data_IF_590096658855
#
_entry.id   IF_590096658855
#
_cell.length_a   1.000
_cell.length_b   1.000
_cell.length_c   1.000
_cell.angle_alpha   90.00
_cell.angle_beta   90.00
_cell.angle_gamma   90.00
#
_symmetry.space_group_name_H-M   'P 1'
#
loop_
_entity.id
_entity.type
_entity.pdbx_description
1 polymer ?
#
# COMPACT_ATOMS: atom_id res chain seq x y z
N UNK A 1 -21.34 1.22 -25.31
CA UNK A 1 -21.14 2.37 -25.26
C UNK A 1 -20.39 3.27 -24.61
N UNK A 2 -20.99 3.33 -23.28
CA UNK A 2 -20.47 3.73 -21.68
C UNK A 2 -18.66 3.75 -21.49
N UNK A 3 -18.69 1.88 -21.61
CA UNK A 3 -16.89 1.54 -21.31
C UNK A 3 -16.39 2.04 -22.24
N UNK A 4 -16.23 2.21 -23.60
CA UNK A 4 -15.83 2.13 -24.95
C UNK A 4 -15.25 3.84 -24.87
N UNK A 5 -15.71 4.72 -24.44
CA UNK A 5 -15.87 6.11 -24.40
C UNK A 5 -15.04 6.48 -23.09
N UNK A 6 -15.19 5.43 -21.61
CA UNK A 6 -13.90 5.90 -20.84
C UNK A 6 -12.41 5.01 -21.05
N UNK A 7 -12.26 4.34 -21.63
CA UNK A 7 -11.26 3.30 -22.02
C UNK A 7 -10.69 4.12 -23.28
N UNK A 8 -11.14 5.37 -24.02
CA UNK A 8 -10.57 6.17 -24.57
C UNK A 8 -10.01 7.39 -23.96
N UNK A 9 -10.92 7.65 -23.01
CA UNK A 9 -10.75 8.69 -21.61
C UNK A 9 -9.14 8.53 -21.26
N UNK A 10 -8.92 7.10 -20.37
CA UNK A 10 -8.04 6.60 -20.32
C UNK A 10 -6.78 6.23 -20.99
N UNK A 11 -7.17 6.01 -21.59
CA UNK A 11 -6.04 5.94 -22.99
C UNK A 11 -5.38 7.31 -23.65
N UNK A 12 -6.45 8.27 -23.90
CA UNK A 12 -6.00 9.61 -23.67
C UNK A 12 -5.43 10.21 -22.22
N UNK A 13 -5.57 9.74 -21.26
CA UNK A 13 -4.71 10.69 -20.00
C UNK A 13 -4.00 10.03 -19.97
N UNK A 14 -3.44 8.37 -20.53
CA UNK A 14 -2.36 7.85 -20.10
C UNK A 14 -1.90 8.26 -21.21
N UNK A 15 -1.87 8.39 -22.07
CA UNK A 15 -0.94 9.25 -23.72
C UNK A 15 -0.70 10.45 -23.23
N UNK A 16 -1.87 11.19 -22.90
CA UNK A 16 -1.47 12.80 -22.11
C UNK A 16 -0.39 12.80 -21.32
N UNK A 17 -0.23 12.04 -20.26
CA UNK A 17 0.66 11.99 -19.26
C UNK A 17 1.90 11.48 -19.63
N UNK A 18 1.52 10.03 -20.35
CA UNK A 18 3.24 9.57 -20.68
C UNK A 18 3.78 11.02 -22.44
N UNK A 19 2.84 11.83 -22.74
CA UNK A 19 3.08 12.53 -24.01
C UNK A 19 4.02 13.82 -22.83
N UNK A 20 3.31 14.22 -21.97
CA UNK A 20 3.66 15.93 -21.00
C UNK A 20 4.72 14.90 -20.20
N UNK A 21 5.11 13.81 -20.25
CA UNK A 21 6.70 13.06 -19.12
C UNK A 21 7.41 13.26 -20.09
N UNK A 22 7.37 13.14 -21.60
CA UNK A 22 8.28 12.29 -22.30
C UNK A 22 8.60 13.71 -23.68
N UNK A 23 7.20 14.26 -24.23
CA UNK A 23 7.45 15.09 -25.73
C UNK A 23 6.83 16.74 -25.49
N UNK A 24 6.03 16.93 -24.05
CA UNK A 24 6.17 18.09 -23.87
C UNK A 24 7.54 19.10 -23.89
N UNK A 25 8.04 19.59 -24.74
CA UNK A 25 8.88 21.01 -24.88
C UNK A 25 8.71 22.06 -24.07
N UNK A 26 9.70 22.74 -23.27
CA UNK A 26 10.14 23.82 -22.61
C UNK A 26 10.53 24.53 -23.81
N UNK A 27 10.12 25.77 -24.14
CA UNK A 27 10.63 26.70 -25.46
C UNK A 27 11.83 26.82 -25.94
N UNK A 28 12.91 26.16 -25.87
CA UNK A 28 14.48 25.95 -26.09
C UNK A 28 14.79 24.97 -26.38
N UNK A 29 14.83 24.22 -27.83
CA UNK A 29 15.20 23.11 -28.10
C UNK A 29 16.75 23.06 -28.21
N UNK A 30 17.27 21.85 -27.51
CA UNK A 30 18.98 21.89 -27.35
C UNK A 30 18.70 20.13 -27.46
N UNK A 31 19.65 19.61 -28.31
CA UNK A 31 19.95 18.24 -28.30
C UNK A 31 21.39 17.39 -27.95
N UNK A 32 21.14 16.57 -27.64
CA UNK A 32 22.03 15.83 -27.17
C UNK A 32 22.94 14.86 -28.00
N UNK A 33 24.04 15.15 -28.50
CA UNK A 33 24.74 13.87 -29.54
C UNK A 33 25.60 12.72 -28.92
N UNK A 34 25.36 11.57 -29.20
CA UNK A 34 25.86 10.64 -28.62
C UNK A 34 27.21 10.33 -30.21
N UNK A 35 27.77 9.49 -29.11
CA UNK A 35 29.19 9.01 -30.16
C UNK A 35 28.69 8.15 -31.19
N UNK A 36 27.64 7.64 -31.49
CA UNK A 36 27.18 6.49 -32.32
C UNK A 36 26.35 7.61 -33.64
N UNK A 37 26.74 8.74 -33.05
CA UNK A 37 25.83 10.07 -34.48
C UNK A 37 24.15 9.97 -34.34
N UNK A 38 23.47 8.91 -33.22
CA UNK A 38 22.63 9.22 -32.58
C UNK A 38 21.73 10.83 -31.93
N UNK A 39 21.16 11.52 -32.06
CA UNK A 39 20.52 12.75 -31.66
C UNK A 39 19.27 12.37 -30.83
N UNK A 40 19.24 12.35 -29.83
CA UNK A 40 17.97 12.74 -28.82
C UNK A 40 18.12 14.03 -28.27
N UNK A 41 17.02 14.89 -27.71
CA UNK A 41 16.76 15.65 -26.97
C UNK A 41 17.01 15.76 -26.04
N UNK A 42 18.28 16.59 -25.32
CA UNK A 42 18.53 16.98 -24.23
C UNK A 42 17.90 16.65 -22.83
N UNK A 43 16.72 17.15 -23.39
CA UNK A 43 15.73 16.83 -21.89
C UNK A 43 14.99 15.66 -21.56
N UNK A 44 15.14 14.68 -22.72
CA UNK A 44 15.30 13.25 -23.27
C UNK A 44 15.94 12.57 -22.19
N UNK A 45 17.19 12.59 -22.80
CA UNK A 45 18.48 11.89 -22.02
C UNK A 45 18.74 12.64 -20.74
N UNK A 46 18.83 13.66 -20.20
CA UNK A 46 18.59 14.06 -18.69
C UNK A 46 17.48 13.72 -17.95
N UNK A 47 16.14 13.43 -18.43
CA UNK A 47 14.93 12.87 -17.82
C UNK A 47 15.26 11.11 -17.92
N UNK A 48 15.75 10.30 -19.00
CA UNK A 48 16.39 9.46 -18.96
C UNK A 48 17.28 8.95 -18.00
N UNK A 49 18.38 10.20 -17.77
CA UNK A 49 19.61 9.75 -17.13
C UNK A 49 19.01 9.84 -15.20
N UNK A 50 17.74 11.01 -15.47
CA UNK A 50 17.51 10.95 -14.08
C UNK A 50 16.78 9.79 -13.30
N UNK A 51 15.70 9.30 -14.61
CA UNK A 51 15.03 7.80 -14.26
C UNK A 51 16.28 6.63 -13.93
N UNK A 52 17.28 6.60 -15.02
CA UNK A 52 18.22 5.65 -14.26
C UNK A 52 19.01 5.88 -12.85
N UNK A 53 19.40 7.38 -12.56
CA UNK A 53 19.68 7.38 -11.79
C UNK A 53 18.46 6.57 -10.50
N UNK A 54 17.70 7.46 -10.27
CA UNK A 54 16.46 7.12 -9.33
C UNK A 54 16.33 5.59 -9.49
N UNK A 55 16.62 4.75 -10.45
CA UNK A 55 16.27 2.90 -10.62
C UNK A 55 17.49 2.47 -10.07
N UNK A 56 18.72 3.32 -9.59
CA UNK A 56 19.85 2.91 -8.95
C UNK A 56 19.56 3.10 -7.61
N UNK A 57 18.72 4.11 -7.11
CA UNK A 57 18.52 4.29 -5.59
C UNK A 57 17.69 3.55 -5.03
N UNK A 58 16.75 2.84 -5.71
CA UNK A 58 15.79 1.40 -5.27
C UNK A 58 16.46 0.31 -5.01
N UNK A 59 16.45 -0.09 -3.44
CA UNK A 59 17.02 -1.25 -3.27
C UNK A 59 16.42 -2.68 -3.88
N UNK A 60 15.58 -2.55 -4.70
CA UNK A 60 14.64 -3.71 -5.62
C UNK A 60 14.15 -3.34 -7.02
N UNK A 61 14.72 -3.78 -7.71
CA UNK A 61 13.90 -2.68 -9.08
C UNK A 61 13.59 -4.28 -9.88
N UNK A 62 13.43 -5.54 -9.14
CA UNK A 62 11.93 -6.80 -9.68
C UNK A 62 11.01 -6.39 -9.94
N UNK A 63 10.01 -5.30 -9.26
CA UNK A 63 8.51 -5.03 -9.80
C UNK A 63 8.86 -3.95 -10.93
N UNK A 64 9.38 -2.64 -10.39
CA UNK A 64 9.78 -2.03 -11.94
C UNK A 64 9.81 -2.97 -13.10
N UNK A 65 11.20 -3.37 -13.32
CA UNK A 65 11.97 -4.49 -14.43
C UNK A 65 10.32 -5.74 -14.63
N UNK A 66 9.68 -6.07 -13.54
CA UNK A 66 8.51 -6.97 -13.70
C UNK A 66 7.43 -5.82 -14.52
N UNK A 67 7.16 -4.83 -14.11
CA UNK A 67 6.15 -3.96 -14.92
C UNK A 67 7.03 -3.94 -16.70
N UNK A 68 7.98 -3.53 -16.40
CA UNK A 68 8.39 -3.04 -17.90
C UNK A 68 8.35 -4.45 -19.19
N UNK A 69 9.21 -5.23 -18.59
CA UNK A 69 8.35 -6.35 -19.21
C UNK A 69 7.54 -7.06 -19.43
N UNK A 70 6.43 -7.11 -18.63
CA UNK A 70 5.01 -7.61 -18.77
C UNK A 70 4.23 -6.30 -20.00
N UNK A 71 4.97 -4.93 -19.75
CA UNK A 71 4.53 -3.87 -20.83
C UNK A 71 5.17 -3.89 -22.15
N UNK A 72 6.50 -4.93 -22.13
CA UNK A 72 7.34 -5.06 -23.18
C UNK A 72 6.62 -6.37 -24.16
N UNK A 73 6.17 -7.02 -23.65
CA UNK A 73 5.38 -8.87 -24.18
C UNK A 73 4.06 -8.22 -24.55
N UNK A 74 3.74 -6.94 -24.87
CA UNK A 74 2.33 -6.42 -25.73
C UNK A 74 1.67 -7.75 -26.82
N UNK A 75 0.83 -7.92 -25.88
CA UNK A 75 -0.35 -8.08 -26.83
C UNK A 75 -1.29 -6.82 -26.26
N UNK A 76 -1.18 -5.80 -27.54
CA UNK A 76 -2.27 -5.00 -27.41
C UNK A 76 -3.52 -5.28 -27.27
N UNK A 77 -4.51 -3.99 -26.81
CA UNK A 77 -6.02 -4.17 -26.68
C UNK A 77 -6.62 -3.98 -25.24
N UNK A 78 -6.03 -4.05 -23.94
CA UNK A 78 -6.71 -3.99 -22.91
C UNK A 78 -6.35 -2.61 -22.04
N UNK A 79 -7.06 -2.09 -21.31
CA UNK A 79 -7.27 -1.33 -20.24
C UNK A 79 -6.43 -1.13 -19.36
N UNK A 80 -5.86 -2.75 -18.79
CA UNK A 80 -5.15 -3.13 -18.04
C UNK A 80 -3.47 -2.77 -18.42
N UNK A 81 -3.45 -2.20 -19.31
CA UNK A 81 -1.75 -2.16 -19.65
C UNK A 81 -1.38 -0.33 -19.41
N UNK A 82 -2.49 0.01 -19.62
CA UNK A 82 -2.02 1.45 -19.65
C UNK A 82 -2.49 1.40 -17.68
N UNK A 83 -3.34 1.27 -17.25
CA UNK A 83 -3.26 1.39 -15.57
C UNK A 83 -2.15 1.03 -14.69
N UNK A 84 -1.70 -0.40 -15.38
CA UNK A 84 -0.24 -0.88 -14.88
C UNK A 84 0.92 0.22 -15.25
N UNK A 85 0.88 1.06 -16.49
CA UNK A 85 2.28 2.13 -16.65
C UNK A 85 1.87 3.27 -15.19
N UNK A 86 0.31 3.60 -15.32
CA UNK A 86 0.60 4.34 -14.56
C UNK A 86 0.44 4.21 -12.75
N UNK A 87 0.39 2.64 -12.85
CA UNK A 87 0.60 3.03 -11.26
C UNK A 87 2.19 2.65 -11.10
N UNK A 88 2.93 2.49 -12.35
CA UNK A 88 4.51 2.18 -12.71
C UNK A 88 5.19 4.14 -11.91
N UNK A 89 4.72 4.88 -12.91
CA UNK A 89 4.40 5.76 -12.89
C UNK A 89 4.05 6.67 -11.18
N UNK A 90 3.25 6.58 -10.77
CA UNK A 90 2.67 6.41 -9.30
C UNK A 90 3.39 6.37 -8.36
N UNK A 91 4.21 5.20 -8.44
CA UNK A 91 4.91 3.88 -7.35
C UNK A 91 6.48 4.66 -7.38
N UNK A 92 6.46 5.53 -8.48
CA UNK A 92 7.42 6.24 -8.40
C UNK A 92 8.05 7.79 -7.67
N UNK A 93 6.91 8.32 -8.32
CA UNK A 93 6.31 9.73 -7.87
C UNK A 93 5.06 9.47 -8.34
N UNK A 94 4.28 10.01 -7.28
CA UNK A 94 2.57 10.04 -7.04
C UNK A 94 2.31 11.43 -7.52
N UNK A 95 2.75 12.37 -7.34
CA UNK A 95 2.51 13.82 -8.29
C UNK A 95 2.52 13.38 -9.55
N UNK A 96 3.12 12.77 -10.37
CA UNK A 96 3.20 12.45 -12.12
C UNK A 96 1.43 11.66 -11.88
N UNK A 97 0.68 11.63 -11.36
CA UNK A 97 -1.15 11.45 -11.00
C UNK A 97 -1.95 12.07 -10.43
N UNK A 98 -1.13 13.26 -9.73
CA UNK A 98 -1.99 14.74 -9.50
C UNK A 98 -1.43 15.57 -10.46
N UNK A 99 -2.12 16.29 -11.41
CA UNK A 99 -1.41 16.95 -12.42
C UNK A 99 -1.49 18.75 -11.47
N UNK A 100 -0.59 19.49 -11.99
CA UNK A 100 -0.86 20.67 -11.13
C UNK A 100 -2.02 21.68 -10.98
N UNK A 101 -2.73 21.73 -12.73
CA UNK A 101 -3.91 22.02 -13.13
C UNK A 101 -4.99 21.69 -12.67
N UNK A 102 -5.23 19.86 -12.15
CA UNK A 102 -6.22 19.63 -11.81
C UNK A 102 -5.67 18.04 -10.91
N UNK A 103 -5.46 18.27 -9.88
CA UNK A 103 -5.11 17.30 -9.07
C UNK A 103 -6.09 16.15 -8.54
N UNK A 104 -7.37 16.60 -8.79
CA UNK A 104 -8.42 15.16 -8.75
C UNK A 104 -8.38 14.48 -9.98
N UNK A 105 -8.15 14.79 -11.01
CA UNK A 105 -8.25 14.42 -12.25
C UNK A 105 -8.66 12.43 -11.90
N UNK A 106 -6.66 12.60 -11.96
CA UNK A 106 -6.88 10.76 -11.61
C UNK A 106 -8.22 9.82 -11.41
N UNK A 107 -8.44 10.08 -9.72
CA UNK A 107 -8.99 10.26 -8.36
C UNK A 107 -10.58 10.04 -9.29
N UNK A 108 -11.54 11.52 -10.15
CA UNK A 108 -12.54 11.35 -10.95
C UNK A 108 -12.21 10.33 -11.76
N UNK A 109 -11.36 10.12 -12.69
CA UNK A 109 -11.37 9.30 -13.86
C UNK A 109 -11.35 7.43 -13.44
N UNK A 110 -10.70 7.65 -12.56
CA UNK A 110 -10.47 5.71 -12.26
C UNK A 110 -11.58 5.27 -11.12
N UNK A 111 -11.91 6.38 -10.28
CA UNK A 111 -13.47 5.65 -9.53
C UNK A 111 -14.16 4.82 -9.86
N UNK A 112 -14.79 5.32 -11.50
CA UNK A 112 -15.76 4.49 -12.48
C UNK A 112 -15.48 2.68 -12.78
N UNK A 113 -14.45 2.47 -12.63
CA UNK A 113 -13.62 1.51 -12.86
C UNK A 113 -13.65 0.24 -11.35
N UNK A 114 -13.69 0.98 -11.12
CA UNK A 114 -13.86 0.37 -9.05
C UNK A 114 -15.29 -0.77 -8.75
N UNK A 115 -16.33 -0.06 -9.77
CA UNK A 115 -17.73 -0.91 -9.84
C UNK A 115 -17.51 -1.54 -10.55
N UNK A 116 -16.54 -2.31 -11.28
CA UNK A 116 -16.37 -3.43 -12.27
C UNK A 116 -16.65 -4.94 -11.99
N UNK A 117 -17.96 -5.33 -12.20
CA UNK A 117 -18.43 -6.81 -11.43
C UNK A 117 -17.84 -7.94 -11.88
N UNK A 118 -16.62 -7.93 -12.82
CA UNK A 118 -15.95 -9.25 -12.73
C UNK A 118 -15.29 -9.40 -12.13
N UNK A 119 -15.11 -11.05 -11.21
CA UNK A 119 -14.13 -11.35 -10.13
C UNK A 119 -13.03 -12.74 -10.41
N UNK A 120 -12.34 -11.80 -11.27
CA UNK A 120 -11.07 -12.78 -11.53
C UNK A 120 -9.84 -12.10 -11.48
N UNK A 121 -8.88 -13.12 -11.59
CA UNK A 121 -7.11 -12.45 -10.92
C UNK A 121 -7.11 -11.05 -12.00
N UNK A 122 -7.13 -10.74 -13.26
CA UNK A 122 -6.74 -10.17 -14.00
C UNK A 122 -7.33 -8.49 -13.63
N UNK A 123 -8.72 -8.93 -13.24
CA UNK A 123 -9.52 -7.99 -12.82
C UNK A 123 -8.75 -6.91 -11.28
N UNK A 124 -8.63 -8.28 -10.29
CA UNK A 124 -8.35 -8.02 -9.03
C UNK A 124 -7.23 -7.26 -9.25
N UNK A 125 -6.24 -7.72 -10.05
CA UNK A 125 -4.92 -7.12 -10.35
C UNK A 125 -5.17 -5.59 -10.53
N UNK A 126 -6.33 -5.58 -11.67
CA UNK A 126 -6.17 -3.97 -12.00
C UNK A 126 -6.83 -2.74 -10.92
N UNK A 127 -7.96 -3.85 -10.01
CA UNK A 127 -8.75 -2.87 -9.25
C UNK A 127 -7.34 -2.66 -8.20
N UNK A 128 -6.62 -3.42 -7.69
CA UNK A 128 -5.83 -3.69 -6.80
C UNK A 128 -4.59 -2.21 -7.28
N UNK A 129 -4.13 -2.14 -8.98
CA UNK A 129 -3.29 -0.84 -9.60
C UNK A 129 -4.17 0.60 -9.37
N UNK A 130 -5.44 0.18 -9.32
CA UNK A 130 -6.25 1.53 -9.39
C UNK A 130 -6.62 1.85 -8.09
N UNK A 131 -6.61 1.54 -7.20
CA UNK A 131 -7.34 1.65 -5.70
C UNK A 131 -5.57 2.45 -5.62
N UNK A 132 -4.82 1.68 -5.73
CA UNK A 132 -2.73 2.03 -5.31
C UNK A 132 -3.08 3.65 -5.56
N UNK A 133 -3.44 4.05 -6.62
CA UNK A 133 -2.96 5.10 -7.63
C UNK A 133 -3.48 6.25 -7.02
N UNK A 134 -5.35 5.68 -6.67
CA UNK A 134 -6.50 6.72 -5.72
C UNK A 134 -5.68 6.91 -4.61
N UNK A 135 -4.90 5.92 -3.69
CA UNK A 135 -4.55 6.12 -2.60
C UNK A 135 -3.44 7.35 -2.47
N UNK A 136 -2.46 6.95 -3.32
CA UNK A 136 -1.05 7.58 -3.06
C UNK A 136 -1.35 8.86 -4.33
N UNK A 137 -2.50 9.01 -4.74
CA UNK A 137 -2.81 10.69 -5.04
C UNK A 137 -3.44 11.47 -4.04
N UNK A 138 -4.10 10.66 -2.77
CA UNK A 138 -5.31 11.03 -2.23
C UNK A 138 -4.72 12.35 -1.01
N UNK A 139 -3.28 12.03 -0.68
CA UNK A 139 -2.74 12.68 0.40
C UNK A 139 -1.93 14.26 -0.78
N UNK A 140 -2.28 14.22 -1.81
CA UNK A 140 -1.94 15.14 -2.24
C UNK A 140 -2.50 15.91 -2.44
N UNK A 141 -4.16 15.52 -2.48
CA UNK A 141 -5.09 16.45 -2.57
C UNK A 141 -5.17 17.32 -1.34
N UNK A 142 -5.56 19.44 -1.59
CA UNK A 142 -5.80 20.06 -0.98
C UNK A 142 -7.54 19.78 -0.12
N UNK A 143 -8.16 19.44 -1.22
CA UNK A 143 -9.73 19.13 -0.39
C UNK A 143 -10.29 18.32 -2.03
N UNK A 144 -11.27 17.08 -1.78
CA UNK A 144 -12.17 16.52 -2.70
C UNK A 144 -13.43 16.76 -2.55
N UNK A 145 -14.41 17.40 -3.58
CA UNK A 145 -15.68 17.50 -3.30
C UNK A 145 -16.09 16.75 -2.83
N UNK A 146 -17.59 16.60 -1.67
CA UNK A 146 -17.97 15.64 -0.76
C UNK A 146 -18.63 14.70 -1.51
N UNK A 147 -19.48 14.55 -2.51
CA UNK A 147 -19.80 13.52 -3.31
C UNK A 147 -19.09 12.88 -3.69
N UNK A 148 -17.83 13.36 -4.37
CA UNK A 148 -16.69 11.89 -4.49
C UNK A 148 -15.98 11.18 -3.28
N UNK A 149 -15.81 12.23 -2.52
CA UNK A 149 -16.04 11.21 -0.56
C UNK A 149 -16.49 10.45 -0.55
N UNK A 150 -17.87 10.80 -0.47
CA UNK A 150 -18.94 9.73 -0.01
C UNK A 150 -19.43 8.84 -1.30
N UNK A 151 -18.94 8.71 -2.59
CA UNK A 151 -19.17 7.45 -3.38
C UNK A 151 -17.85 6.99 -3.33
N UNK A 152 -16.86 7.46 -2.93
CA UNK A 152 -15.54 6.81 -2.97
C UNK A 152 -15.56 5.70 -1.80
N UNK A 153 -16.27 6.16 -0.62
CA UNK A 153 -16.36 5.55 0.91
C UNK A 153 -17.11 4.27 0.36
N UNK A 154 -18.39 4.85 -0.46
CA UNK A 154 -19.37 3.90 -0.57
C UNK A 154 -18.72 2.51 -1.58
N UNK A 155 -18.27 2.98 -2.81
CA UNK A 155 -17.19 1.37 -3.86
C UNK A 155 -15.94 1.05 -2.69
N UNK A 156 -15.34 1.89 -1.66
CA UNK A 156 -14.06 1.22 -1.28
C UNK A 156 -15.21 -0.12 -0.48
N UNK A 157 -15.64 0.70 0.51
CA UNK A 157 -16.54 -0.42 1.58
C UNK A 157 -17.24 -1.67 0.31
N UNK A 158 -18.23 -1.19 -0.53
CA UNK A 158 -18.95 -2.44 -0.91
C UNK A 158 -17.30 -3.72 -1.42
N UNK A 159 -16.16 -3.06 -2.20
CA UNK A 159 -14.80 -3.74 -2.49
C UNK A 159 -14.46 -4.68 -1.00
N UNK A 160 -14.78 -4.27 -0.06
CA UNK A 160 -13.93 -5.14 0.98
C UNK A 160 -15.17 -5.52 1.32
N UNK A 161 -16.32 -5.51 1.19
CA UNK A 161 -17.36 -6.69 1.30
C UNK A 161 -17.01 -7.64 0.37
N UNK A 162 -17.20 -7.33 -0.84
CA UNK A 162 -17.89 -8.31 -2.12
C UNK A 162 -16.16 -9.31 -2.84
N UNK A 163 -15.35 -8.14 -3.12
CA UNK A 163 -14.43 -8.95 -3.61
C UNK A 163 -13.67 -10.39 -2.69
N UNK A 164 -13.41 -11.29 -3.41
CA UNK A 164 -12.84 -12.61 -2.82
C UNK A 164 -11.24 -12.26 -2.92
N UNK A 165 -10.83 -11.38 -3.83
CA UNK A 165 -8.95 -11.39 -3.49
C UNK A 165 -8.30 -10.27 -2.81
N UNK A 166 -8.26 -10.81 -1.88
CA UNK A 166 -7.76 -10.05 -0.53
C UNK A 166 -6.54 -9.00 -1.07
N UNK A 167 -6.16 -8.92 -1.87
CA UNK A 167 -4.87 -7.71 -2.01
C UNK A 167 -5.91 -6.75 -2.68
N UNK A 168 -6.73 -6.84 -3.08
CA UNK A 168 -7.94 -6.12 -3.39
C UNK A 168 -8.21 -5.47 -2.39
N UNK A 169 -8.55 -6.14 -1.23
CA UNK A 169 -9.42 -5.51 -0.08
C UNK A 169 -8.23 -4.86 1.15
N UNK A 170 -7.02 -5.35 0.68
CA UNK A 170 -5.97 -4.62 1.47
C UNK A 170 -5.77 -3.68 0.76
N UNK A 171 -5.73 -3.17 -0.39
CA UNK A 171 -5.63 -1.87 -1.06
C UNK A 171 -6.72 -0.97 -0.79
N UNK A 172 -7.87 -1.43 -0.97
CA UNK A 172 -8.91 -0.65 0.13
C UNK A 172 -9.32 -0.33 1.33
N UNK A 173 -8.61 -1.09 1.92
CA UNK A 173 -8.62 -0.25 3.97
C UNK A 173 -7.33 0.57 3.46
N UNK A 174 -6.34 0.46 3.15
CA UNK A 174 -5.45 1.28 3.17
C UNK A 174 -6.01 2.51 2.31
N UNK A 175 -6.78 3.04 1.27
CA UNK A 175 -6.87 3.71 0.94
C UNK A 175 -8.15 4.44 1.17
N UNK A 176 -8.79 3.54 2.31
CA UNK A 176 -10.25 4.49 3.05
C UNK A 176 -9.52 5.20 4.43
N UNK A 177 -8.50 4.65 4.92
CA UNK A 177 -7.72 5.60 5.57
C UNK A 177 -7.36 6.85 5.19
N UNK A 178 -6.10 6.94 4.18
CA UNK A 178 -6.28 8.30 3.40
C UNK A 178 -7.57 8.99 2.57
N UNK A 179 -8.55 8.53 2.35
CA UNK A 179 -9.67 8.98 2.01
C UNK A 179 -10.34 9.87 3.45
N UNK A 180 -10.42 8.78 4.62
CA UNK A 180 -10.73 9.26 5.97
C UNK A 180 -10.14 10.22 6.24
N UNK A 181 -8.87 10.50 6.18
CA UNK A 181 -7.44 11.58 6.41
C UNK A 181 -7.97 13.13 6.25
N UNK A 182 -7.90 12.89 4.47
CA UNK A 182 -8.67 14.14 3.65
C UNK A 182 -10.02 14.66 4.47
N UNK A 183 -11.19 13.45 4.28
CA UNK A 183 -12.56 14.21 4.87
C UNK A 183 -12.80 15.06 6.59
N UNK A 184 -11.61 14.17 6.76
CA UNK A 184 -11.51 14.27 8.35
C UNK A 184 -12.72 13.57 9.02
N UNK A 185 -13.31 12.36 8.77
CA UNK A 185 -14.32 11.57 9.25
C UNK A 185 -13.58 10.26 9.02
N UNK A 186 -13.67 9.16 9.97
CA UNK A 186 -13.27 7.86 9.67
C UNK A 186 -13.99 6.65 10.76
N UNK A 187 -14.18 7.38 11.83
CA UNK A 187 -14.53 6.15 12.82
C UNK A 187 -15.35 5.36 12.78
N UNK A 188 -16.66 5.96 12.47
CA UNK A 188 -18.30 5.53 12.04
C UNK A 188 -17.43 4.15 11.32
N UNK A 189 -16.72 4.55 10.02
CA UNK A 189 -17.21 3.23 9.42
C UNK A 189 -15.84 2.57 9.44
N UNK A 190 -14.93 2.85 10.22
CA UNK A 190 -13.91 1.65 10.37
C UNK A 190 -14.98 0.55 11.72
N UNK A 191 -15.45 1.77 12.52
CA UNK A 191 -16.39 0.84 13.58
C UNK A 191 -17.19 0.13 13.22
N UNK A 192 -18.07 0.76 12.43
CA UNK A 192 -19.03 -0.73 11.13
C UNK A 192 -18.38 -1.62 10.53
N UNK A 193 -17.22 -1.41 9.36
CA UNK A 193 -16.82 -2.35 9.13
C UNK A 193 -16.23 -3.66 10.27
N UNK A 194 -15.58 -2.99 11.37
CA UNK A 194 -15.04 -4.35 12.65
C UNK A 194 -16.04 -5.28 13.21
N UNK A 195 -17.35 -4.46 13.17
CA UNK A 195 -18.77 -5.07 13.57
C UNK A 195 -19.46 -5.99 12.47
N UNK A 196 -19.42 -5.62 11.47
CA UNK A 196 -19.77 -6.47 10.18
C UNK A 196 -18.71 -8.18 10.19
N UNK A 197 -16.99 -7.81 10.41
CA UNK A 197 -16.59 -8.76 10.52
C UNK A 197 -16.52 -9.83 11.19
N UNK A 198 -17.09 -9.40 12.99
CA UNK A 198 -16.95 -10.14 13.85
C UNK A 198 -18.83 -10.63 13.83
N UNK A 199 -19.41 -9.74 13.18
CA UNK A 199 -20.94 -10.59 13.25
C UNK A 199 -20.37 -12.31 12.08
N UNK A 200 -20.07 -12.04 11.21
CA UNK A 200 -19.55 -12.83 10.22
C UNK A 200 -18.52 -13.66 11.22
N UNK A 201 -17.97 -13.59 11.84
CA UNK A 201 -17.61 -14.77 12.57
C UNK A 201 -18.46 -15.03 13.73
N UNK A 202 -19.30 -14.89 13.95
CA UNK A 202 -20.11 -15.48 14.97
C UNK A 202 -21.09 -16.29 14.35
N UNK A 203 -21.58 -16.37 13.04
CA UNK A 203 -22.32 -17.05 12.24
C UNK A 203 -21.60 -17.99 11.70
N UNK A 204 -20.42 -17.93 11.15
CA UNK A 204 -19.83 -18.47 10.21
C UNK A 204 -19.08 -19.68 10.85
N UNK A 205 -18.52 -19.40 12.14
CA UNK A 205 -17.29 -20.43 12.87
C UNK A 205 -16.89 -22.03 12.50
N UNK A 206 -17.69 -22.07 12.30
CA UNK A 206 -17.59 -23.72 11.64
C UNK A 206 -17.86 -24.17 10.04
N UNK A 207 -18.36 -23.49 9.46
CA UNK A 207 -18.69 -24.24 7.80
C UNK A 207 -17.86 -23.74 6.80
N UNK A 208 -17.51 -22.14 6.99
CA UNK A 208 -17.11 -21.29 6.25
C UNK A 208 -15.13 -20.96 6.39
N UNK A 209 -14.53 -21.86 6.70
CA UNK A 209 -12.62 -21.48 6.98
C UNK A 209 -12.35 -19.91 5.85
N UNK A 210 -12.83 -20.16 4.95
CA UNK A 210 -12.22 -18.63 4.19
C UNK A 210 -12.62 -17.36 4.47
N UNK A 211 -14.12 -17.39 4.79
CA UNK A 211 -14.78 -16.10 5.38
C UNK A 211 -14.74 -16.33 6.57
N UNK A 212 -13.98 -16.85 7.84
CA UNK A 212 -13.13 -16.51 8.75
C UNK A 212 -11.95 -16.21 8.81
N UNK A 213 -11.20 -16.70 7.56
CA UNK A 213 -9.77 -16.27 7.53
C UNK A 213 -9.91 -14.52 7.22
N UNK A 214 -10.74 -14.30 6.28
CA UNK A 214 -11.07 -12.79 5.34
C UNK A 214 -11.46 -11.82 6.83
N UNK A 215 -12.48 -12.67 7.53
CA UNK A 215 -13.01 -11.53 8.62
C UNK A 215 -11.66 -11.42 9.70
N UNK A 216 -10.75 -12.39 9.93
CA UNK A 216 -9.39 -12.05 10.89
C UNK A 216 -8.57 -10.88 9.87
N UNK A 217 -8.44 -11.07 8.92
CA UNK A 217 -7.50 -10.32 8.43
C UNK A 217 -7.57 -8.57 8.15
N UNK A 218 -9.55 -8.96 7.63
CA UNK A 218 -10.66 -7.45 7.63
C UNK A 218 -10.43 -6.61 9.16
N UNK A 219 -10.55 -7.57 9.85
CA UNK A 219 -10.15 -6.79 11.40
C UNK A 219 -9.09 -6.38 11.83
N UNK A 220 -7.67 -7.13 11.47
CA UNK A 220 -6.48 -6.91 11.56
C UNK A 220 -6.25 -5.72 10.89
N UNK A 221 -6.48 -5.30 9.79
CA UNK A 221 -6.08 -4.38 8.58
C UNK A 221 -6.86 -3.23 9.03
N UNK A 222 -8.10 -3.25 9.29
CA UNK A 222 -9.10 -1.83 10.02
C UNK A 222 -8.17 -1.05 11.31
N UNK A 223 -7.94 -2.20 12.64
CA UNK A 223 -7.11 -1.92 13.42
C UNK A 223 -5.82 -1.03 13.08
N UNK A 224 -5.38 -1.72 12.33
CA UNK A 224 -4.01 -0.79 11.29
C UNK A 224 -4.22 0.22 11.03
N UNK A 225 -4.83 -0.06 9.87
CA UNK A 225 -4.77 1.67 9.23
C UNK A 225 -5.91 2.66 10.02
N UNK A 226 -6.68 2.57 10.74
CA UNK A 226 -7.56 3.04 11.55
C UNK A 226 -7.01 3.38 12.93
N UNK A 227 -6.17 3.21 13.12
CA UNK A 227 -5.77 3.15 14.59
C UNK A 227 -5.68 4.94 14.96
N UNK A 228 -5.42 5.45 14.44
CA UNK A 228 -5.64 7.43 14.45
C UNK A 228 -6.85 7.19 15.29
N UNK A 229 -7.92 7.14 14.68
CA UNK A 229 -9.75 7.23 14.81
C UNK A 229 -9.80 6.37 15.83
N UNK A 230 -9.13 5.33 16.23
CA UNK A 230 -9.46 4.01 17.02
C UNK A 230 -8.81 5.19 18.18
N UNK A 231 -7.80 5.98 18.28
CA UNK A 231 -7.27 6.78 19.70
C UNK A 231 -8.31 7.64 20.47
N UNK A 232 -9.50 8.41 19.32
CA UNK A 232 -10.03 9.69 19.67
C UNK A 232 -11.27 9.39 20.23
N UNK A 233 -11.76 8.00 20.53
CA UNK A 233 -13.23 8.10 21.19
C UNK A 233 -12.33 7.56 22.62
N UNK A 234 -12.91 7.61 23.42
CA UNK A 234 -12.53 7.25 24.70
C UNK A 234 -13.13 5.82 25.34
N UNK A 235 -13.65 5.00 24.81
CA UNK A 235 -14.05 3.41 24.72
C UNK A 235 -13.44 2.54 23.99
N UNK A 236 -12.40 3.00 22.97
CA UNK A 236 -11.97 2.07 22.08
C UNK A 236 -10.61 1.26 22.31
N UNK A 237 -10.46 0.86 23.49
CA UNK A 237 -9.72 -0.07 23.91
C UNK A 237 -10.27 -1.56 23.83
N UNK A 238 -11.42 -1.55 24.23
CA UNK A 238 -12.61 -2.74 24.30
C UNK A 238 -12.70 -3.69 23.01
N UNK A 239 -12.70 -2.67 21.85
CA UNK A 239 -12.86 -3.57 20.31
C UNK A 239 -11.15 -3.90 20.33
N UNK A 240 -10.26 -3.22 20.76
CA UNK A 240 -8.75 -3.72 20.29
C UNK A 240 -8.59 -5.08 20.76
N UNK A 241 -8.65 -4.81 22.07
CA UNK A 241 -8.38 -6.11 23.44
C UNK A 241 -9.52 -7.46 22.82
N UNK A 242 -10.59 -7.42 22.47
CA UNK A 242 -11.41 -8.56 21.70
C UNK A 242 -11.02 -9.02 20.42
N UNK A 243 -10.39 -7.83 19.93
CA UNK A 243 -10.00 -8.86 18.74
C UNK A 243 -8.19 -9.51 19.12
N UNK A 244 -7.48 -9.26 19.95
CA UNK A 244 -6.63 -9.56 20.29
C UNK A 244 -6.54 -10.95 21.06
N UNK A 245 -7.94 -11.17 22.03
CA UNK A 245 -8.35 -12.47 22.33
C UNK A 245 -8.89 -13.19 21.40
N UNK A 246 -9.54 -12.61 20.31
CA UNK A 246 -9.76 -13.39 19.15
C UNK A 246 -9.21 -13.98 18.27
N UNK A 247 -8.04 -13.49 18.04
CA UNK A 247 -6.95 -14.00 16.79
C UNK A 247 -6.00 -14.99 17.97
N UNK A 248 -5.67 -14.71 19.28
CA UNK A 248 -4.67 -15.66 19.77
C UNK A 248 -5.85 -17.51 20.21
N UNK A 249 -7.55 -16.87 20.40
CA UNK A 249 -8.05 -18.27 20.37
C UNK A 249 -7.90 -19.23 18.99
N UNK A 250 -7.52 -18.25 17.73
CA UNK A 250 -7.91 -18.53 16.42
C UNK A 250 -6.27 -19.20 15.88
N UNK A 251 -5.41 -19.09 17.53
CA UNK A 251 -4.31 -19.33 16.85
C UNK A 251 -3.92 -20.91 17.84
N UNK A 252 -5.08 -21.05 18.44
CA UNK A 252 -5.35 -22.15 19.03
C UNK A 252 -5.88 -23.28 18.38
N UNK A 253 -6.22 -22.96 17.42
CA UNK A 253 -6.98 -24.09 16.16
C UNK A 253 -6.76 -25.01 15.68
N UNK A 254 -7.03 -26.30 15.23
CA UNK A 254 -6.05 -27.36 14.70
C UNK A 254 -5.73 -26.76 13.01
N UNK A 255 -7.08 -25.65 12.73
CA UNK A 255 -6.36 -25.27 11.32
C UNK A 255 -4.98 -24.50 10.92
N UNK A 256 -4.14 -24.79 10.34
CA UNK A 256 -3.05 -23.95 9.87
C UNK A 256 -3.40 -22.76 9.10
N UNK A 257 -4.60 -23.21 8.54
CA UNK A 257 -4.65 -21.95 7.21
C UNK A 257 -5.09 -20.76 8.03
N UNK A 258 -5.76 -21.11 9.38
CA UNK A 258 -6.82 -20.12 10.19
C UNK A 258 -5.29 -19.82 11.56
N UNK A 259 -4.15 -20.86 11.79
CA UNK A 259 -3.22 -20.14 12.69
C UNK A 259 -2.42 -19.22 11.67
N UNK A 260 -2.27 -19.36 10.81
CA UNK A 260 -1.47 -18.22 9.81
C UNK A 260 -2.07 -16.93 9.25
N UNK A 261 -3.48 -16.99 9.18
CA UNK A 261 -4.04 -15.73 9.19
C UNK A 261 -4.69 -14.87 10.42
N UNK A 262 -4.29 -15.64 11.38
CA UNK A 262 -4.88 -14.93 12.52
C UNK A 262 -3.54 -14.32 13.20
N UNK A 263 -2.29 -14.84 12.90
CA UNK A 263 -1.09 -14.23 13.29
C UNK A 263 -0.48 -13.41 12.19
N UNK A 264 -0.46 -13.15 11.09
CA UNK A 264 -1.17 -12.15 10.11
C UNK A 264 -1.83 -10.64 10.63
N UNK A 265 -2.98 -11.42 11.08
CA UNK A 265 -4.01 -10.07 11.48
C UNK A 265 -3.87 -9.82 12.90
N UNK A 266 -2.93 -10.40 13.91
CA UNK A 266 -1.84 -9.77 14.99
C UNK A 266 -0.43 -9.31 14.72
N UNK A 267 -0.09 -9.43 13.80
CA UNK A 267 1.09 -8.60 13.33
C UNK A 267 0.56 -7.34 12.99
N UNK A 268 -0.94 -6.83 12.17
CA UNK A 268 -1.31 -5.70 12.16
C UNK A 268 -1.56 -5.37 13.15
N UNK A 269 -2.18 -6.02 14.36
CA UNK A 269 -2.65 -4.98 15.48
C UNK A 269 -1.04 -4.57 16.32
N UNK A 270 0.19 -5.43 16.52
CA UNK A 270 1.57 -5.20 16.91
C UNK A 270 2.14 -3.85 16.02
N UNK A 271 1.70 -3.75 14.83
CA UNK A 271 2.38 -2.60 13.80
C UNK A 271 1.47 -1.32 14.56
N UNK A 272 -0.01 -1.77 14.51
CA UNK A 272 -0.64 -0.18 15.04
C UNK A 272 -0.51 -0.03 16.91
N UNK A 273 0.01 -0.92 17.75
CA UNK A 273 -0.26 -1.12 18.93
C UNK A 273 1.30 -1.44 19.88
N UNK A 274 2.30 -1.58 19.19
CA UNK A 274 3.37 -2.15 19.50
C UNK A 274 3.44 -2.41 20.99
N UNK A 275 2.82 -1.47 22.14
CA UNK A 275 2.85 -1.91 23.74
C UNK A 275 2.09 -3.67 23.77
N UNK A 276 1.38 -4.32 22.78
CA UNK A 276 0.89 -5.60 23.18
C UNK A 276 2.23 -6.37 22.61
N UNK A 277 3.45 -5.71 22.08
CA UNK A 277 4.65 -7.18 21.99
C UNK A 277 4.77 -7.90 23.33
N UNK A 278 4.68 -6.74 24.52
CA UNK A 278 5.39 -6.72 25.56
C UNK A 278 4.56 -7.67 26.63
N UNK A 279 3.20 -7.94 26.00
CA UNK A 279 1.82 -8.31 27.18
C UNK A 279 2.85 -10.06 27.45
N UNK A 280 3.11 -10.87 28.50
CA UNK A 280 3.79 -12.21 28.42
C UNK A 280 2.95 -13.04 27.50
N UNK A 281 1.89 -12.87 26.96
CA UNK A 281 0.94 -14.01 26.09
C UNK A 281 1.17 -13.80 25.06
N UNK A 282 1.35 -12.53 24.15
CA UNK A 282 1.78 -12.31 23.21
C UNK A 282 3.41 -12.63 22.62
N UNK A 283 4.31 -12.13 23.38
CA UNK A 283 5.54 -12.40 23.99
C UNK A 283 5.65 -14.46 23.62
N UNK A 284 4.82 -14.74 24.22
CA UNK A 284 5.17 -15.88 23.96
C UNK A 284 4.66 -16.73 23.10
N UNK A 285 3.49 -16.06 22.23
CA UNK A 285 3.10 -16.53 20.86
C UNK A 285 3.94 -16.04 20.15
N UNK A 286 4.87 -14.86 19.80
CA UNK A 286 6.07 -14.75 18.80
C UNK A 286 7.28 -15.08 19.21
N UNK A 287 7.62 -15.55 20.27
CA UNK A 287 8.60 -16.88 20.69
C UNK A 287 8.80 -17.85 20.40
N UNK A 288 7.27 -18.59 20.05
CA UNK A 288 6.98 -20.39 20.10
C UNK A 288 6.83 -20.21 18.63
N UNK A 289 5.90 -19.24 17.30
CA UNK A 289 6.42 -18.99 16.14
C UNK A 289 7.57 -18.93 15.61
N UNK A 290 8.61 -18.01 15.87
CA UNK A 290 9.81 -18.50 15.72
C UNK A 290 10.94 -19.50 16.23
N UNK A 291 10.20 -20.41 17.03
CA UNK A 291 11.16 -21.50 17.10
C UNK A 291 11.82 -22.23 16.28
N UNK A 292 12.73 -23.09 16.54
CA UNK A 292 13.40 -23.81 15.63
C UNK A 292 12.24 -25.16 15.39
N UNK A 293 11.16 -25.91 16.02
CA UNK A 293 10.52 -26.66 15.84
C UNK A 293 8.98 -26.03 15.42
N UNK A 294 9.03 -24.20 15.07
CA UNK A 294 7.79 -23.76 15.03
C UNK A 294 7.35 -24.30 13.08
N UNK A 295 6.60 -24.67 12.71
CA UNK A 295 5.81 -24.88 11.33
C UNK A 295 6.15 -23.49 10.30
N UNK A 296 7.26 -23.72 9.09
CA UNK A 296 8.08 -22.96 8.29
C UNK A 296 7.03 -21.97 8.03
N UNK A 297 5.48 -22.01 7.87
CA UNK A 297 4.35 -21.11 7.08
C UNK A 297 4.18 -20.26 8.45
N UNK A 298 4.03 -20.79 9.69
CA UNK A 298 4.31 -19.45 10.87
C UNK A 298 5.40 -18.97 10.97
N UNK A 299 6.64 -19.39 10.39
CA UNK A 299 8.12 -18.57 10.88
C UNK A 299 7.84 -17.50 9.83
N UNK A 300 7.58 -18.28 8.46
CA UNK A 300 7.52 -16.68 7.70
C UNK A 300 6.75 -15.75 8.02
N UNK A 301 5.26 -16.03 8.66
CA UNK A 301 4.03 -14.74 8.95
C UNK A 301 4.63 -14.51 9.76
N UNK A 302 5.08 -14.80 10.76
CA UNK A 302 5.78 -14.26 12.01
C UNK A 302 7.03 -13.05 11.46
N UNK A 303 7.94 -13.53 10.63
CA UNK A 303 8.90 -12.91 10.20
C UNK A 303 8.52 -11.62 8.96
N UNK A 304 7.13 -12.10 8.40
CA UNK A 304 6.69 -11.04 7.70
C UNK A 304 6.35 -9.86 8.83
N UNK A 305 5.50 -10.28 9.46
CA UNK A 305 4.98 -9.43 10.64
C UNK A 305 6.11 -8.70 11.08
N UNK A 306 6.88 -9.22 11.68
CA UNK A 306 8.51 -7.93 12.03
C UNK A 306 8.98 -6.91 11.00
N UNK A 307 9.09 -7.59 9.84
CA UNK A 307 9.69 -6.90 8.86
C UNK A 307 8.69 -5.79 8.68
N UNK A 308 7.29 -5.56 8.35
CA UNK A 308 6.54 -4.96 8.20
C UNK A 308 6.47 -4.03 9.76
N UNK A 309 6.43 -4.10 10.66
CA UNK A 309 6.61 -3.46 11.83
C UNK A 309 8.10 -2.53 11.66
N UNK A 310 9.43 -3.63 11.80
CA UNK A 310 9.98 -2.54 11.34
C UNK A 310 10.22 -1.20 10.03
N UNK A 311 9.40 -1.90 9.16
CA UNK A 311 9.53 -0.36 7.97
C UNK A 311 8.66 0.50 8.55
N UNK A 312 7.58 -0.08 9.39
CA UNK A 312 6.63 1.03 9.61
C UNK A 312 7.08 1.99 10.99
N UNK A 313 7.94 1.37 11.40
CA UNK A 313 8.94 2.22 12.56
C UNK A 313 9.97 2.77 12.12
N UNK A 314 10.27 2.43 10.94
CA UNK A 314 11.39 3.08 9.82
C UNK A 314 11.00 4.69 9.22
N UNK A 315 9.71 4.28 8.77
CA UNK A 315 8.80 5.02 8.21
C UNK A 315 7.88 6.73 9.53
N UNK A 316 8.24 6.34 10.98
CA UNK A 316 7.64 6.94 11.25
C UNK A 316 8.56 7.93 11.99
N UNK A 317 10.19 7.00 12.40
CA UNK A 317 11.07 8.11 12.48
C UNK A 317 11.75 9.11 11.33
N UNK A 318 11.89 8.83 10.17
CA UNK A 318 12.20 9.61 9.49
C UNK A 318 10.91 10.68 9.30
N UNK A 319 9.55 10.64 9.40
CA UNK A 319 9.04 11.59 9.18
C UNK A 319 8.91 12.76 10.51
N UNK A 320 9.39 12.05 11.54
CA UNK A 320 9.74 12.88 12.95
C UNK A 320 11.25 13.60 13.12
N UNK A 321 11.77 12.89 12.13
CA UNK A 321 13.31 14.33 11.76
C UNK A 321 12.94 15.47 10.74
N UNK A 322 12.40 14.78 9.67
CA UNK A 322 11.71 16.02 8.87
C UNK A 322 10.76 17.91 9.94
N UNK A 323 10.05 16.91 10.80
CA UNK A 323 8.88 18.04 11.75
C UNK A 323 10.06 18.90 12.42
N UNK A 324 11.68 17.84 12.73
CA UNK A 324 12.09 18.77 14.00
C UNK A 324 13.35 19.60 13.56
N UNK A 325 13.17 20.52 12.20
CA UNK A 325 13.44 21.61 12.16
C UNK A 325 13.03 23.30 11.73
N UNK A 326 12.97 23.51 13.14
CA UNK A 326 12.99 24.82 13.40
C UNK A 326 14.19 25.26 13.28
N UNK A 327 14.01 26.84 12.71
CA UNK A 327 15.13 27.42 12.00
C UNK A 327 16.57 27.83 13.26
N UNK A 328 17.74 27.34 13.13
CA UNK A 328 18.67 27.77 13.96
C UNK A 328 20.09 27.90 13.05
N UNK A 329 20.58 29.25 12.77
CA UNK A 329 21.54 29.49 12.36
C UNK A 329 22.65 28.34 12.36
N UNK A 330 23.50 28.49 11.16
CA UNK A 330 25.10 27.79 11.15
C UNK A 330 26.05 28.29 12.06
N UNK A 331 26.56 27.25 12.50
CA UNK A 331 27.80 27.35 13.27
C UNK A 331 28.34 26.22 12.85
N UNK A 332 29.33 26.07 11.72
CA UNK A 332 30.15 25.38 11.10
C UNK A 332 31.25 24.49 12.17
N UNK A 333 31.10 23.03 12.32
CA UNK A 333 32.33 22.06 13.26
C UNK A 333 31.54 20.49 13.45
N UNK A 334 32.09 20.05 12.44
CA UNK A 334 32.23 18.70 12.43
C UNK A 334 30.94 18.20 12.11
N UNK A 335 30.90 17.71 10.69
CA UNK A 335 30.06 16.42 10.52
C UNK A 335 30.92 15.42 10.28
N UNK A 336 30.94 14.39 10.90
CA UNK A 336 31.54 12.44 10.69
C UNK A 336 30.48 13.06 9.24
N UNK A 337 30.92 12.01 8.56
CA UNK A 337 30.34 11.58 7.33
C UNK A 337 29.69 10.10 7.50
N UNK A 338 28.28 10.44 7.49
CA UNK A 338 26.91 9.30 7.81
C UNK A 338 27.58 8.70 6.26
N UNK A 339 28.89 7.80 5.81
CA UNK A 339 28.97 6.78 4.92
C UNK A 339 28.58 5.51 5.38
N UNK A 340 27.54 5.15 4.37
CA UNK A 340 27.07 3.94 4.40
C UNK A 340 26.49 3.11 5.89
N UNK A 341 24.91 3.82 5.44
CA UNK A 341 23.38 2.99 5.41
C UNK A 341 23.40 1.89 4.75
N UNK A 342 24.10 0.78 4.75
CA UNK A 342 23.65 -0.11 4.05
C UNK A 342 21.90 -0.08 4.49
N UNK A 343 20.72 -0.37 4.31
CA UNK A 343 19.42 0.01 4.68
C UNK A 343 19.00 -1.06 5.79
N UNK A 344 18.44 -0.16 6.51
CA UNK A 344 18.52 -1.19 7.92
C UNK A 344 17.60 -2.22 7.14
N UNK A 345 16.51 -2.10 5.88
CA UNK A 345 16.36 -3.44 5.10
C UNK A 345 17.24 -4.65 4.79
N UNK A 346 18.01 -3.83 4.39
CA UNK A 346 18.82 -5.06 4.00
C UNK A 346 19.58 -6.18 5.03
N UNK A 347 19.95 -5.14 6.29
CA UNK A 347 20.05 -5.83 7.77
C UNK A 347 18.95 -6.86 8.71
N UNK A 348 18.08 -6.24 8.13
CA UNK A 348 16.66 -6.87 9.28
C UNK A 348 16.33 -8.08 8.00
N UNK A 349 16.60 -8.07 6.01
CA UNK A 349 16.28 -9.14 5.78
C UNK A 349 17.66 -10.32 5.65
N UNK A 350 18.78 -9.72 5.91
CA UNK A 350 19.61 -10.50 6.38
C UNK A 350 19.61 -11.10 7.28
N UNK A 351 18.87 -10.94 8.85
CA UNK A 351 18.69 -11.08 10.50
C UNK A 351 17.33 -12.38 9.50
N UNK A 352 16.38 -12.30 9.01
CA UNK A 352 15.12 -12.75 8.51
C UNK A 352 15.72 -14.02 7.98
N UNK A 353 16.72 -14.21 6.98
CA UNK A 353 17.15 -14.90 6.18
C UNK A 353 17.72 -15.86 7.81
N UNK A 354 18.99 -15.71 8.21
CA UNK A 354 19.48 -15.97 9.01
C UNK A 354 18.91 -17.13 10.26
N UNK A 355 17.29 -16.32 10.56
CA UNK A 355 16.34 -17.11 10.79
C UNK A 355 15.53 -17.98 10.17
N UNK A 356 15.96 -18.00 9.16
CA UNK A 356 15.38 -19.09 8.22
C UNK A 356 16.23 -20.24 7.93
N UNK A 357 17.61 -20.02 8.41
CA UNK A 357 18.20 -20.79 7.85
C UNK A 357 19.08 -21.87 9.14
N UNK A 358 18.12 -21.60 10.47
CA UNK A 358 18.13 -22.13 11.87
C UNK A 358 17.12 -22.71 11.70
#
# INVERSE_FOLDING_TARGET
>A
MRTQKVDGVLQDDACKTFHEFWFEEPSASQTQVFENGSTVPLEVAKKTEQIVEMLKRLPNNQLLVTIIKRNLTLDFFLPQSYVLVLHAFCLVDPTLCAPASNPSQYVITLQPYLKTQVDNSMVAQLLESITFIIDDVLPLLCKLPLSIVDELEQDLKQMILRRSFLTVVHACIKCLRSMSKIAGKGADVIEHLIQVFFKCLDTQTIVNKQQVGRSLFCIGLLIRYGNCWLASSGNKLVDVRRSLSLFMKYLAVDDYSLKVRSLQALGYVLIARPEFMLEHDIGKILEETLSFHADARLKIQALQNMFEYLLDAESKMEAEADDNVPGHSVRAGQSVPVAATNSVTEKIMAICLWILDQ
#
